data_IF_451736369560
#
_entry.id   IF_451736369560
#
_cell.length_a   1.000
_cell.length_b   1.000
_cell.length_c   1.000
_cell.angle_alpha   90.00
_cell.angle_beta   90.00
_cell.angle_gamma   90.00
#
_symmetry.space_group_name_H-M   'P 1'
#
loop_
_entity.id
_entity.type
_entity.pdbx_description
1 polymer ?
#
# COMPACT_ATOMS: atom_id res chain seq x y z
N UNK A 1 -6.94 15.04 13.95
CA UNK A 1 -7.09 13.61 13.60
C UNK A 1 -7.44 14.11 11.63
N UNK A 2 -6.14 13.44 11.28
CA UNK A 2 -6.26 13.46 9.99
C UNK A 2 -7.20 12.34 9.07
N UNK A 3 -7.95 13.45 8.62
CA UNK A 3 -8.81 12.86 7.04
C UNK A 3 -8.50 11.48 6.71
N UNK A 4 -9.28 10.77 6.61
CA UNK A 4 -9.45 9.49 5.77
C UNK A 4 -10.15 9.39 4.28
N UNK A 5 -9.80 10.00 3.43
CA UNK A 5 -10.56 9.97 1.93
C UNK A 5 -10.70 8.36 1.53
N UNK A 6 -11.41 8.34 1.19
CA UNK A 6 -12.72 7.24 0.20
C UNK A 6 -12.21 7.87 -1.07
N UNK A 7 -11.92 6.46 -1.61
CA UNK A 7 -11.47 6.73 -3.78
C UNK A 7 -11.88 5.41 -4.07
N UNK A 8 -12.10 5.17 -5.48
CA UNK A 8 -11.87 4.58 -6.13
C UNK A 8 -10.57 4.08 -7.06
N UNK A 9 -10.36 3.04 -7.26
CA UNK A 9 -8.91 2.90 -7.90
C UNK A 9 -9.37 1.62 -9.27
N UNK A 10 -8.94 1.66 -10.27
CA UNK A 10 -9.07 0.63 -11.38
C UNK A 10 -7.91 -0.16 -11.12
N UNK A 11 -7.57 -1.06 -11.21
CA UNK A 11 -6.38 -1.88 -11.06
C UNK A 11 -5.78 -2.50 -12.77
N UNK A 12 -4.50 -2.63 -12.68
CA UNK A 12 -3.79 -3.10 -14.37
C UNK A 12 -4.86 -4.51 -15.06
N UNK A 13 -5.36 -5.17 -13.98
CA UNK A 13 -6.00 -6.00 -14.53
C UNK A 13 -7.82 -5.55 -15.06
N UNK A 14 -8.04 -4.82 -14.93
CA UNK A 14 -9.45 -3.61 -14.59
C UNK A 14 -10.44 -3.90 -13.56
N UNK A 15 -9.98 -4.73 -12.34
CA UNK A 15 -10.50 -5.15 -10.79
C UNK A 15 -10.75 -3.56 -10.39
N UNK A 16 -12.15 -3.19 -9.85
CA UNK A 16 -11.90 -2.24 -9.20
C UNK A 16 -12.34 -2.32 -8.22
N UNK A 17 -11.38 -1.43 -7.56
CA UNK A 17 -11.32 -1.44 -5.70
C UNK A 17 -11.77 -0.46 -4.64
N UNK A 18 -11.98 -0.06 -4.04
CA UNK A 18 -12.21 0.82 -2.71
C UNK A 18 -11.04 0.90 -1.92
N UNK A 19 -9.95 2.20 -2.01
CA UNK A 19 -9.21 2.47 -1.46
C UNK A 19 -9.54 3.74 -0.75
N UNK A 20 -8.29 3.80 0.48
CA UNK A 20 -8.35 4.89 1.56
C UNK A 20 -7.19 5.37 1.21
N UNK A 21 -7.16 6.97 1.59
CA UNK A 21 -5.92 7.61 1.85
C UNK A 21 -5.61 8.53 2.82
N UNK A 22 -4.27 8.54 3.60
CA UNK A 22 -3.99 9.11 4.42
C UNK A 22 -2.66 9.87 4.20
N UNK A 23 -2.75 11.32 4.73
CA UNK A 23 -1.34 11.52 4.59
C UNK A 23 -1.05 11.74 5.60
N UNK A 24 0.88 11.29 5.77
CA UNK A 24 1.54 11.37 7.11
C UNK A 24 2.33 12.55 7.12
N UNK A 25 2.38 13.27 8.25
CA UNK A 25 2.74 14.75 8.40
C UNK A 25 4.47 14.14 9.48
N UNK A 26 5.76 14.41 9.09
CA UNK A 26 6.67 14.22 10.17
C UNK A 26 7.73 15.86 9.80
N UNK A 27 8.64 15.54 9.62
CA UNK A 27 9.93 15.92 9.11
C UNK A 27 9.96 16.04 7.48
N UNK A 28 9.44 15.16 7.17
CA UNK A 28 8.66 14.47 5.93
C UNK A 28 7.91 14.35 5.80
N UNK A 29 7.04 14.25 4.42
CA UNK A 29 5.58 13.89 4.19
C UNK A 29 5.08 12.78 3.25
N UNK A 30 4.20 11.73 3.20
CA UNK A 30 3.85 10.70 2.93
C UNK A 30 3.05 11.09 2.63
N UNK A 31 1.65 10.58 0.90
CA UNK A 31 0.82 9.92 1.31
C UNK A 31 0.59 9.02 0.86
N UNK A 32 0.48 7.99 1.92
CA UNK A 32 0.08 6.37 1.41
C UNK A 32 -2.14 6.13 1.39
N UNK A 33 -1.53 5.36 0.39
CA UNK A 33 -3.12 5.12 -0.03
C UNK A 33 -2.87 3.29 -0.35
N UNK A 34 -4.05 2.86 0.36
CA UNK A 34 -4.45 1.03 0.18
C UNK A 34 -5.91 0.53 0.44
N UNK A 35 -5.90 -0.53 -0.12
CA UNK A 35 -7.71 -0.83 -0.50
C UNK A 35 -7.13 -2.33 -0.89
N UNK A 36 -8.53 -3.37 -0.49
CA UNK A 36 -8.66 -4.80 -0.93
C UNK A 36 -10.33 -4.73 -1.65
N UNK A 37 -10.45 -5.74 -2.39
CA UNK A 37 -11.30 -6.62 -2.64
C UNK A 37 -12.12 -7.64 -1.13
N UNK A 38 -11.06 -8.06 -0.67
CA UNK A 38 -11.13 -8.89 0.41
C UNK A 38 -10.63 -10.35 0.62
N UNK A 39 -10.50 -11.27 0.87
CA UNK A 39 -10.66 -12.99 1.06
C UNK A 39 -11.47 -13.29 -0.27
N UNK A 40 -10.82 -14.19 -1.00
CA UNK A 40 -11.28 -15.03 -2.12
C UNK A 40 -11.69 -16.51 -2.40
N UNK A 41 -10.17 -16.71 -1.47
CA UNK A 41 -9.62 -17.82 -1.48
C UNK A 41 -9.07 -18.52 -2.80
N UNK A 42 -7.93 -18.97 -2.40
CA UNK A 42 -6.74 -19.44 -3.14
C UNK A 42 -6.24 -18.14 -3.68
N UNK A 43 -5.41 -18.25 -4.91
CA UNK A 43 -4.31 -17.81 -5.45
C UNK A 43 -5.02 -16.57 -6.76
N UNK A 44 -4.09 -15.91 -7.26
CA UNK A 44 -4.56 -14.51 -8.06
C UNK A 44 -5.85 -14.99 -8.87
N UNK A 45 -5.57 -16.42 -9.94
CA UNK A 45 -7.06 -16.38 -10.52
C UNK A 45 -8.19 -16.46 -10.00
N UNK A 46 -8.86 -16.23 -8.57
CA UNK A 46 -9.47 -16.34 -7.95
C UNK A 46 -10.11 -15.13 -7.45
N UNK A 47 -9.52 -14.18 -7.32
CA UNK A 47 -9.91 -12.39 -7.72
C UNK A 47 -9.93 -11.50 -6.90
N UNK A 48 -8.69 -12.21 -5.62
CA UNK A 48 -8.60 -11.36 -4.85
C UNK A 48 -7.60 -10.53 -5.41
N UNK A 49 -7.79 -8.82 -4.61
CA UNK A 49 -6.58 -8.05 -5.14
C UNK A 49 -6.08 -7.20 -3.82
N UNK A 50 -5.30 -6.62 -4.21
CA UNK A 50 -4.74 -5.80 -2.72
C UNK A 50 -4.15 -5.15 -3.48
N UNK A 51 -3.57 -3.42 -2.84
CA UNK A 51 -3.37 -3.02 -3.83
C UNK A 51 -3.16 -1.64 -2.45
N UNK A 52 -1.72 -1.34 -2.51
CA UNK A 52 -1.51 0.04 -1.82
C UNK A 52 -0.31 0.81 -2.52
N UNK A 53 -0.32 1.86 -1.80
CA UNK A 53 0.69 3.21 -2.70
C UNK A 53 1.55 3.68 -1.79
N UNK A 54 2.53 4.03 -1.42
CA UNK A 54 3.44 5.27 -0.82
C UNK A 54 4.11 6.09 -1.98
N UNK A 55 3.85 7.40 -1.75
CA UNK A 55 4.08 9.23 -2.23
C UNK A 55 4.39 9.35 -1.73
N UNK A 56 6.18 10.03 -1.44
CA UNK A 56 6.35 11.28 -1.37
C UNK A 56 5.93 12.20 -2.31
N UNK A 57 5.44 13.01 -0.50
CA UNK A 57 4.66 14.59 -1.29
C UNK A 57 5.12 15.47 -0.49
N UNK A 58 6.45 15.37 -0.17
CA UNK A 58 7.39 16.36 1.10
C UNK A 58 9.03 15.59 1.75
N UNK A 59 9.74 15.94 0.60
CA UNK A 59 11.34 15.43 1.33
C UNK A 59 11.63 14.60 1.73
N UNK A 60 10.53 13.48 1.37
CA UNK A 60 11.34 11.97 1.82
C UNK A 60 12.71 11.52 0.96
N UNK A 61 13.72 11.04 1.69
CA UNK A 61 14.94 10.25 1.46
C UNK A 61 14.61 8.54 1.07
N UNK A 62 14.08 8.80 -0.40
CA UNK A 62 13.30 6.89 -0.05
C UNK A 62 13.82 6.46 -1.35
N UNK A 63 14.47 5.81 -1.65
CA UNK A 63 14.75 4.71 -3.30
C UNK A 63 14.45 3.56 -3.02
N UNK A 64 13.34 3.38 -4.01
CA UNK A 64 12.83 2.38 -4.28
C UNK A 64 13.52 1.08 -5.66
N UNK A 65 13.94 0.12 -5.20
CA UNK A 65 14.89 -0.88 -5.71
C UNK A 65 13.54 -1.81 -6.31
N UNK A 66 13.18 -2.21 -7.70
CA UNK A 66 12.30 -3.34 -8.27
C UNK A 66 13.79 -4.00 -8.93
N UNK A 67 13.19 -5.92 -8.96
CA UNK A 67 13.73 -6.97 -9.82
C UNK A 67 12.86 -7.42 -10.38
N UNK A 68 13.02 -7.83 -11.49
CA UNK A 68 12.26 -8.62 -12.40
C UNK A 68 12.51 -9.97 -12.52
N UNK A 69 11.60 -10.75 -12.71
CA UNK A 69 11.90 -12.68 -12.12
C UNK A 69 11.84 -12.63 -13.79
N UNK A 70 12.95 -13.73 -13.56
CA UNK A 70 13.61 -14.40 -15.21
C UNK A 70 12.09 -14.91 -15.71
N UNK A 71 12.28 -14.87 -16.93
CA UNK A 71 10.80 -15.14 -17.97
C UNK A 71 9.50 -14.68 -17.64
N UNK A 72 9.08 -14.00 -16.62
CA UNK A 72 8.16 -13.55 -16.13
C UNK A 72 8.21 -11.97 -16.37
N UNK A 73 6.54 -11.82 -16.33
CA UNK A 73 6.23 -10.42 -16.12
C UNK A 73 6.10 -9.98 -14.69
N UNK A 74 6.32 -10.94 -13.86
CA UNK A 74 6.33 -10.28 -12.25
C UNK A 74 7.56 -9.57 -11.68
N UNK A 75 7.03 -9.57 -10.77
CA UNK A 75 8.15 -8.40 -9.81
C UNK A 75 8.64 -9.29 -8.98
N UNK A 76 9.88 -9.92 -8.79
CA UNK A 76 10.59 -10.37 -8.02
C UNK A 76 10.76 -10.09 -6.66
N UNK A 77 11.28 -8.75 -6.00
CA UNK A 77 11.46 -7.96 -5.38
C UNK A 77 11.08 -6.86 -5.54
N UNK A 78 10.91 -6.35 -4.12
CA UNK A 78 10.77 -4.39 -4.30
C UNK A 78 11.45 -4.28 -3.05
N UNK A 79 12.62 -3.08 -2.72
CA UNK A 79 13.70 -3.11 -1.96
C UNK A 79 13.06 -1.01 -1.53
N UNK A 80 12.55 -1.50 -0.21
CA UNK A 80 12.58 0.22 0.13
C UNK A 80 14.08 0.59 1.22
N UNK A 81 14.72 1.76 0.47
CA UNK A 81 15.92 1.96 1.48
C UNK A 81 15.29 3.52 1.38
N UNK A 82 15.21 3.76 3.01
CA UNK A 82 14.56 4.96 3.50
C UNK A 82 16.04 5.76 4.51
N UNK A 83 16.34 7.22 4.49
CA UNK A 83 17.32 7.24 5.50
C UNK A 83 16.93 8.82 6.32
N UNK A 84 17.16 7.99 7.60
CA UNK A 84 17.28 8.99 8.54
C UNK A 84 16.22 8.80 9.67
N UNK A 85 16.17 9.35 10.70
CA UNK A 85 14.87 8.69 11.68
C UNK A 85 13.07 9.47 11.55
N UNK A 86 13.48 10.28 10.89
CA UNK A 86 12.30 10.45 10.25
C UNK A 86 11.39 10.32 9.28
N UNK A 87 12.18 9.42 8.29
CA UNK A 87 11.71 8.44 7.36
C UNK A 87 11.46 7.45 7.72
N UNK A 88 11.90 6.90 8.72
CA UNK A 88 11.77 5.65 9.87
C UNK A 88 10.20 5.61 10.61
N UNK A 89 10.29 6.78 11.45
CA UNK A 89 8.98 7.29 12.27
C UNK A 89 7.52 7.52 11.12
N UNK A 90 7.99 8.10 10.29
CA UNK A 90 7.29 8.19 8.76
C UNK A 90 6.46 6.90 8.18
N UNK A 91 7.11 5.89 8.07
CA UNK A 91 7.28 4.98 7.45
C UNK A 91 6.69 3.96 7.60
N UNK A 92 7.14 3.82 9.13
CA UNK A 92 6.38 2.89 10.53
C UNK A 92 4.70 3.27 10.56
N UNK A 93 4.43 4.77 10.64
CA UNK A 93 2.88 4.92 10.60
C UNK A 93 2.34 4.50 9.18
N UNK A 94 2.71 4.81 8.04
CA UNK A 94 2.28 4.64 6.69
C UNK A 94 1.74 3.04 7.10
N UNK A 95 3.33 1.80 7.03
CA UNK A 95 2.85 0.84 7.05
C UNK A 95 1.63 0.44 7.83
N UNK A 96 1.71 1.14 9.32
CA UNK A 96 0.81 0.64 10.22
C UNK A 96 -0.58 1.11 9.66
N UNK A 97 -0.82 2.53 8.98
CA UNK A 97 -2.27 2.13 8.04
C UNK A 97 -2.50 1.68 7.15
N UNK A 98 -2.10 0.92 5.73
CA UNK A 98 -1.94 -0.08 5.11
C UNK A 98 -2.30 -1.27 5.74
N UNK A 99 -1.97 -2.05 6.98
CA UNK A 99 -2.07 -2.55 7.72
C UNK A 99 -3.31 -2.86 7.98
N UNK A 100 -3.79 -1.46 8.86
CA UNK A 100 -5.27 -1.48 9.37
C UNK A 100 -6.19 -1.34 8.12
N UNK A 101 -5.78 -0.75 7.18
CA UNK A 101 -7.11 -0.86 6.10
C UNK A 101 -7.34 -2.34 5.49
N UNK A 102 -6.25 -2.73 5.33
CA UNK A 102 -6.30 -4.60 4.84
C UNK A 102 -7.02 -5.78 5.56
N UNK A 103 -6.56 -5.15 6.75
CA UNK A 103 -7.80 -6.25 7.83
C UNK A 103 -8.77 -5.08 7.70
N UNK A 104 -9.53 -4.48 7.82
CA UNK A 104 -10.79 -3.71 8.22
C UNK A 104 -11.19 -4.40 6.60
N UNK A 105 -10.81 -4.36 5.58
CA UNK A 105 -11.42 -4.34 4.42
C UNK A 105 -11.63 -5.98 4.02
N UNK A 106 -10.74 -7.08 4.59
CA UNK A 106 -10.42 -8.29 3.98
C UNK A 106 -11.44 -9.05 4.43
N UNK A 107 -12.17 -8.87 4.83
CA UNK A 107 -13.66 -9.57 5.68
C UNK A 107 -13.58 -10.60 6.20
N UNK A 108 -12.32 -10.91 6.45
CA UNK A 108 -12.22 -12.18 7.69
C UNK A 108 -13.13 -12.02 8.53
N UNK A 109 -14.24 -13.32 8.72
CA UNK A 109 -15.29 -13.46 9.80
C UNK A 109 -14.15 -13.90 10.88
N UNK A 110 -13.64 -13.15 11.61
CA UNK A 110 -13.17 -13.79 12.83
C UNK A 110 -14.17 -14.55 13.52
N UNK A 111 -14.20 -15.92 13.76
CA UNK A 111 -15.05 -16.11 14.26
C UNK A 111 -14.32 -16.16 16.26
#
# INVERSE_FOLDING_TARGET
MFEIKEKQKVLPDGTRITTFTREITGANMLEVEAGTNGFKGGNAEHGSRTYFRITDIGNTDMFVKTSRRPYSNNTESAEFILGGDCELETIIRALKFVVKVLEEESAEVVD
#
